data_IF_175031047353
#
_entry.id   IF_175031047353
#
_cell.length_a   1.000
_cell.length_b   1.000
_cell.length_c   1.000
_cell.angle_alpha   90.00
_cell.angle_beta   90.00
_cell.angle_gamma   90.00
#
_symmetry.space_group_name_H-M   'P 1'
#
loop_
_entity.id
_entity.type
_entity.pdbx_description
1 polymer ?
#
# COMPACT_ATOMS: atom_id res chain seq x y z
N UNK A 1 -24.06 13.53 4.35
CA UNK A 1 -23.32 13.20 5.58
C UNK A 1 -21.91 12.36 5.60
N UNK A 2 -20.72 13.21 5.14
CA UNK A 2 -19.93 12.35 4.74
C UNK A 2 -19.16 11.08 6.38
N UNK A 3 -19.23 10.13 6.42
CA UNK A 3 -18.65 9.33 7.27
C UNK A 3 -17.10 10.48 8.12
N UNK A 4 -16.88 10.56 9.17
CA UNK A 4 -15.54 11.00 9.83
C UNK A 4 -14.95 9.45 9.52
N UNK A 5 -15.55 8.22 9.34
CA UNK A 5 -14.35 6.98 9.37
C UNK A 5 -13.81 7.13 7.63
N UNK A 6 -14.17 7.83 6.65
CA UNK A 6 -13.30 7.81 5.26
C UNK A 6 -11.78 8.68 5.59
N UNK A 7 -11.57 8.85 6.78
CA UNK A 7 -10.06 10.24 6.62
C UNK A 7 -9.21 9.03 7.25
N UNK A 8 -9.68 7.69 7.36
CA UNK A 8 -8.83 6.32 7.64
C UNK A 8 -8.54 5.58 6.97
N UNK A 9 -9.77 5.27 5.64
CA UNK A 9 -9.50 4.65 5.06
C UNK A 9 -8.73 4.12 3.53
N UNK A 10 -7.85 5.09 3.27
CA UNK A 10 -6.71 5.66 2.57
C UNK A 10 -5.46 6.13 3.56
N UNK A 11 -5.08 5.43 4.44
CA UNK A 11 -3.36 5.49 4.84
C UNK A 11 -2.80 4.32 3.84
N UNK A 12 -1.77 4.98 2.91
CA UNK A 12 -0.95 4.50 1.88
C UNK A 12 0.11 3.78 2.35
N UNK A 13 0.40 4.33 3.46
CA UNK A 13 1.45 3.99 4.21
C UNK A 13 1.25 2.42 5.00
N UNK A 14 0.50 2.45 5.65
CA UNK A 14 0.02 1.24 6.38
C UNK A 14 -0.38 0.41 5.27
N UNK A 15 -1.34 0.86 4.45
CA UNK A 15 -1.73 -0.77 3.16
C UNK A 15 -0.15 -0.81 2.26
N UNK A 16 0.82 -0.02 1.90
CA UNK A 16 2.33 -0.52 1.69
C UNK A 16 2.26 -1.64 2.69
N UNK A 17 2.81 -1.45 3.98
CA UNK A 17 3.38 -2.39 4.79
C UNK A 17 2.47 -3.68 4.97
N UNK A 18 1.40 -3.66 5.20
CA UNK A 18 0.18 -4.83 5.12
C UNK A 18 0.40 -5.96 4.06
N UNK A 19 0.85 -5.06 2.60
CA UNK A 19 1.22 -6.11 1.63
C UNK A 19 2.42 -6.65 1.56
N UNK A 20 3.86 -5.58 2.48
CA UNK A 20 4.66 -6.19 2.13
C UNK A 20 4.58 -7.25 3.20
N UNK A 21 4.28 -7.63 4.20
CA UNK A 21 3.49 -8.46 5.44
C UNK A 21 3.60 -9.45 4.90
N UNK A 22 1.96 -9.32 3.87
CA UNK A 22 1.84 -10.57 3.28
C UNK A 22 2.06 -11.39 2.15
N UNK A 23 2.99 -10.37 1.11
CA UNK A 23 4.14 -11.29 0.48
C UNK A 23 5.09 -11.86 1.01
N UNK A 24 5.83 -11.33 2.44
CA UNK A 24 6.83 -12.28 3.31
C UNK A 24 5.90 -13.85 3.22
N UNK A 25 4.89 -13.48 4.03
CA UNK A 25 4.01 -14.77 4.62
C UNK A 25 3.49 -15.62 3.43
N UNK A 26 3.32 -15.14 2.20
CA UNK A 26 3.07 -15.85 1.11
C UNK A 26 3.68 -16.51 0.60
N UNK A 27 5.32 -16.71 1.13
CA UNK A 27 6.45 -17.60 0.70
C UNK A 27 6.74 -18.86 1.67
N UNK A 28 6.08 -18.70 2.74
CA UNK A 28 5.89 -19.49 3.62
C UNK A 28 4.45 -20.70 3.91
N UNK A 29 3.75 -20.15 3.04
CA UNK A 29 2.20 -20.82 3.11
C UNK A 29 2.47 -21.65 2.61
N UNK A 30 2.61 -23.03 3.54
CA UNK A 30 2.84 -24.58 3.38
C UNK A 30 1.21 -25.23 2.66
N UNK A 31 0.21 -24.54 2.28
CA UNK A 31 -0.77 -25.15 1.36
C UNK A 31 -0.61 -24.77 0.24
N UNK A 32 0.24 -24.36 -0.23
CA UNK A 32 0.16 -23.78 -1.60
C UNK A 32 1.76 -24.62 -2.50
N UNK A 33 1.85 -24.80 -3.68
CA UNK A 33 3.01 -25.31 -4.17
C UNK A 33 4.06 -23.84 -4.58
N UNK A 34 5.40 -24.08 -4.29
CA UNK A 34 6.38 -23.28 -4.55
C UNK A 34 5.60 -22.39 -5.47
N UNK A 35 5.43 -22.37 -6.81
CA UNK A 35 5.52 -21.49 -7.84
C UNK A 35 3.85 -20.86 -7.06
N UNK A 36 2.72 -21.51 -6.95
CA UNK A 36 1.86 -20.40 -6.57
C UNK A 36 2.29 -19.14 -5.22
N UNK A 37 3.02 -20.20 -4.06
CA UNK A 37 3.73 -18.86 -2.90
C UNK A 37 4.08 -17.71 -3.89
N UNK A 38 5.47 -17.96 -4.65
CA UNK A 38 6.21 -17.26 -5.48
C UNK A 38 5.41 -16.15 -6.26
N UNK A 39 3.88 -16.52 -6.78
CA UNK A 39 3.09 -16.09 -7.83
C UNK A 39 2.15 -15.02 -6.86
N UNK A 40 1.86 -15.27 -5.06
CA UNK A 40 1.37 -14.49 -4.48
C UNK A 40 2.17 -13.68 -3.96
N UNK A 41 3.37 -13.55 -3.68
CA UNK A 41 4.42 -13.07 -3.13
C UNK A 41 4.65 -12.01 -4.10
N UNK A 42 4.67 -12.15 -4.95
CA UNK A 42 5.14 -10.93 -6.24
C UNK A 42 3.78 -10.34 -6.73
N UNK A 43 2.37 -11.14 -6.26
CA UNK A 43 1.16 -9.87 -6.28
C UNK A 43 1.07 -9.03 -5.17
N UNK A 44 1.15 -9.37 -3.87
CA UNK A 44 1.31 -8.41 -2.70
C UNK A 44 2.36 -7.58 -2.40
N UNK A 45 3.81 -7.91 -3.07
CA UNK A 45 4.82 -6.95 -3.74
C UNK A 45 4.51 -5.80 -4.83
N UNK A 46 3.48 -5.96 -5.78
CA UNK A 46 3.03 -5.08 -6.73
C UNK A 46 2.42 -4.38 -6.18
N UNK A 47 1.46 -4.99 -5.15
CA UNK A 47 0.33 -4.17 -4.87
C UNK A 47 0.85 -3.19 -3.64
N UNK A 48 2.36 -3.51 -2.45
CA UNK A 48 3.01 -2.51 -2.13
C UNK A 48 3.35 -1.73 -2.68
N UNK A 49 3.82 -1.25 -3.87
CA UNK A 49 4.61 -0.65 -4.30
C UNK A 49 3.47 0.26 -5.42
N UNK A 50 2.37 -0.32 -5.53
CA UNK A 50 1.40 0.70 -6.22
C UNK A 50 1.27 1.53 -5.04
N UNK A 51 1.00 1.04 -3.56
CA UNK A 51 0.48 1.84 -2.27
C UNK A 51 1.87 2.83 -2.13
N UNK A 52 3.05 2.74 -2.03
CA UNK A 52 4.28 2.96 -2.05
C UNK A 52 4.08 4.48 -2.40
N UNK A 53 4.07 4.23 -4.06
CA UNK A 53 4.07 4.83 -5.35
C UNK A 53 2.78 5.88 -4.87
N UNK A 54 1.54 5.53 -4.37
CA UNK A 54 0.23 6.61 -3.83
C UNK A 54 0.65 7.53 -2.50
N UNK A 55 1.54 6.79 -1.49
CA UNK A 55 2.18 7.40 -0.54
C UNK A 55 2.70 8.82 -1.13
N UNK A 56 3.56 8.23 -1.83
CA UNK A 56 4.42 9.57 -2.32
C UNK A 56 4.15 10.54 -3.26
N UNK A 57 2.74 10.14 -3.28
CA UNK A 57 2.08 11.21 -4.76
C UNK A 57 1.10 11.97 -3.25
N UNK A 58 0.42 11.42 -2.62
CA UNK A 58 -0.04 12.17 -1.44
C UNK A 58 0.72 13.31 -0.47
N UNK A 59 1.89 12.64 -0.39
CA UNK A 59 2.70 13.47 -0.08
C UNK A 59 3.22 14.82 -0.97
N UNK A 60 3.45 14.52 -1.53
CA UNK A 60 3.47 15.83 -2.48
C UNK A 60 2.37 16.43 -2.81
N UNK A 61 1.12 16.12 -3.47
CA UNK A 61 0.13 16.78 -3.31
C UNK A 61 -0.29 18.05 -2.17
N UNK A 62 0.04 17.48 -0.95
CA UNK A 62 -0.30 18.32 0.55
C UNK A 62 0.46 19.51 0.76
N UNK A 63 2.05 19.43 -0.10
CA UNK A 63 3.25 20.35 -0.25
C UNK A 63 2.82 21.04 -1.16
N UNK A 64 2.50 20.73 -2.44
CA UNK A 64 2.10 21.95 -3.31
C UNK A 64 0.83 22.55 -3.54
N UNK A 65 0.04 22.54 -2.36
CA UNK A 65 -0.53 23.52 -1.90
C UNK A 65 -0.15 24.38 -0.76
N UNK A 66 0.75 24.90 -0.72
CA UNK A 66 1.48 25.72 0.47
C UNK A 66 1.99 27.08 -0.21
N UNK A 67 2.42 27.29 -1.87
CA UNK A 67 2.73 27.96 -2.11
C UNK A 67 1.31 28.67 -2.94
N UNK A 68 0.32 29.75 -2.64
CA UNK A 68 -0.34 30.50 -3.43
C UNK A 68 -0.72 31.80 -2.41
N UNK A 69 -0.29 32.43 -1.56
CA UNK A 69 -0.06 33.54 -0.99
C UNK A 69 0.63 34.57 -0.38
N UNK A 70 1.04 35.32 -1.69
CA UNK A 70 1.24 36.69 -1.16
C UNK A 70 1.20 37.61 -2.63
#
# INVERSE_FOLDING_TARGET
MRNQLDIFQDDPVRMAKANRDAADHALHDTQFTERERQERSAYYTNEAERWEFRAALGGQQINGTKEQRA
#
